data_IF_002436560165
#
_entry.id   IF_002436560165
#
_cell.length_a   1.000
_cell.length_b   1.000
_cell.length_c   1.000
_cell.angle_alpha   90.00
_cell.angle_beta   90.00
_cell.angle_gamma   90.00
#
_symmetry.space_group_name_H-M   'P 1'
#
loop_
_entity.id
_entity.type
_entity.pdbx_description
1 polymer ?
#
# COMPACT_ATOMS: atom_id res chain seq x y z
N UNK A 1 -14.46 1.79 1.98
CA UNK A 1 -15.78 2.54 2.85
C UNK A 1 -14.63 3.56 3.15
N UNK A 2 -15.01 5.12 2.63
CA UNK A 2 -14.78 6.15 2.97
C UNK A 2 -15.15 6.69 4.23
N UNK A 3 -15.72 6.28 5.55
CA UNK A 3 -16.09 6.75 6.58
C UNK A 3 -14.86 7.42 7.42
N UNK A 4 -13.80 7.83 6.92
CA UNK A 4 -12.79 7.65 8.26
C UNK A 4 -12.06 9.11 7.75
N UNK A 5 -11.69 9.55 7.51
CA UNK A 5 -11.23 10.98 7.34
C UNK A 5 -11.68 12.39 8.28
N UNK A 6 -13.04 12.53 7.96
CA UNK A 6 -13.87 13.26 8.57
C UNK A 6 -14.16 13.44 9.67
N UNK A 7 -14.72 12.18 10.30
CA UNK A 7 -15.38 11.75 11.39
C UNK A 7 -13.81 11.51 12.85
N UNK A 8 -12.47 11.19 11.99
CA UNK A 8 -11.16 11.41 12.55
C UNK A 8 -11.19 12.75 12.62
N UNK A 9 -11.11 13.74 11.56
CA UNK A 9 -10.70 15.00 12.55
C UNK A 9 -11.76 15.88 13.31
N UNK A 10 -13.01 15.60 13.61
CA UNK A 10 -14.22 15.76 14.38
C UNK A 10 -13.54 15.10 15.64
N UNK A 11 -13.33 13.66 15.88
CA UNK A 11 -12.81 13.67 17.30
C UNK A 11 -11.74 14.06 17.69
N UNK A 12 -10.44 14.36 16.61
CA UNK A 12 -9.78 15.33 17.02
C UNK A 12 -10.11 16.75 17.63
N UNK A 13 -10.88 17.60 17.34
CA UNK A 13 -11.52 18.53 17.54
C UNK A 13 -12.20 18.59 19.20
N UNK A 14 -12.91 17.12 19.40
CA UNK A 14 -13.69 17.03 20.66
C UNK A 14 -12.33 16.65 21.22
N UNK A 15 -11.09 16.57 21.43
CA UNK A 15 -10.31 15.91 22.54
C UNK A 15 -9.98 16.79 23.31
N UNK A 16 -10.19 16.59 24.81
CA UNK A 16 -9.70 17.63 25.87
C UNK A 16 -8.35 17.79 25.57
N UNK A 17 -7.61 19.26 25.94
CA UNK A 17 -6.39 19.32 25.65
C UNK A 17 -5.26 18.79 26.60
N UNK A 18 -5.42 18.08 27.36
CA UNK A 18 -4.82 17.13 28.90
C UNK A 18 -4.38 15.89 28.45
N UNK A 19 -5.53 15.21 27.22
CA UNK A 19 -5.31 14.23 26.43
C UNK A 19 -4.62 14.51 24.81
N UNK A 20 -4.27 14.94 24.62
CA UNK A 20 -3.77 15.44 22.93
C UNK A 20 -2.46 14.88 23.38
N UNK A 21 -1.27 14.94 24.81
CA UNK A 21 0.09 14.57 24.11
C UNK A 21 -0.20 12.74 24.55
N UNK A 22 -1.54 12.39 24.93
CA UNK A 22 -1.17 10.87 25.17
C UNK A 22 -1.70 9.96 23.17
N UNK A 23 -2.48 11.19 23.20
CA UNK A 23 -3.00 10.72 21.53
C UNK A 23 -2.43 10.73 20.66
N UNK A 24 -1.77 11.99 20.67
CA UNK A 24 -0.33 12.05 19.73
C UNK A 24 1.12 10.70 19.95
N UNK A 25 1.35 10.37 21.45
CA UNK A 25 2.28 9.44 21.58
C UNK A 25 1.62 7.95 21.00
N UNK A 26 0.10 7.61 20.83
CA UNK A 26 -0.25 6.47 20.62
C UNK A 26 -0.76 6.74 19.03
N UNK A 27 -0.83 7.75 18.21
CA UNK A 27 -0.69 7.60 16.83
C UNK A 27 0.78 7.32 16.34
N UNK A 28 2.10 8.21 17.05
CA UNK A 28 2.73 7.86 16.32
C UNK A 28 3.72 6.58 17.14
N UNK A 29 3.17 5.53 17.42
CA UNK A 29 3.46 4.28 18.20
C UNK A 29 2.78 3.86 16.75
N UNK A 30 1.15 3.57 16.04
CA UNK A 30 0.58 2.96 15.28
C UNK A 30 1.30 3.10 13.98
N UNK A 31 2.18 4.53 13.74
CA UNK A 31 3.05 4.93 12.48
C UNK A 31 4.07 3.84 12.62
N UNK A 32 4.68 4.04 13.48
CA UNK A 32 6.20 3.41 13.68
C UNK A 32 5.46 1.36 13.89
N UNK A 33 4.46 1.28 14.08
CA UNK A 33 4.33 -0.15 13.93
C UNK A 33 4.31 -0.90 12.48
N UNK A 34 3.33 -0.02 12.31
CA UNK A 34 2.67 -0.24 10.87
C UNK A 34 4.15 -0.05 9.93
N UNK A 35 5.23 0.95 9.69
CA UNK A 35 6.05 0.62 9.16
C UNK A 35 7.02 -0.45 9.23
N UNK A 36 7.34 -0.21 10.60
CA UNK A 36 7.63 -1.98 10.83
C UNK A 36 7.57 -3.28 10.76
N UNK A 37 6.04 -3.51 10.63
CA UNK A 37 5.13 -4.07 10.21
C UNK A 37 5.47 -4.44 8.21
N UNK A 38 5.31 -3.01 7.29
CA UNK A 38 5.75 -3.11 6.52
C UNK A 38 7.00 -3.70 6.24
N UNK A 39 7.78 -3.38 6.38
CA UNK A 39 9.51 -3.80 5.95
C UNK A 39 9.58 -5.39 6.59
N UNK A 40 9.21 -5.53 7.58
CA UNK A 40 9.07 -7.34 7.47
C UNK A 40 8.26 -8.00 6.86
N UNK A 41 7.51 -7.63 5.92
CA UNK A 41 6.23 -8.24 4.69
C UNK A 41 7.37 -7.69 3.61
N UNK A 42 7.67 -6.63 3.61
CA UNK A 42 8.42 -6.75 2.32
C UNK A 42 9.93 -7.63 2.38
N UNK A 43 10.58 -7.56 3.58
CA UNK A 43 11.59 -8.74 3.68
C UNK A 43 11.70 -9.81 4.44
N UNK A 44 10.41 -10.21 4.29
CA UNK A 44 9.99 -11.61 4.30
C UNK A 44 10.82 -12.55 3.33
N UNK A 45 10.73 -13.74 3.89
CA UNK A 45 11.43 -14.70 2.82
C UNK A 45 10.40 -15.44 1.91
N UNK A 46 9.96 -15.54 1.31
CA UNK A 46 9.18 -15.73 -0.52
C UNK A 46 8.93 -17.43 0.25
N UNK A 47 7.83 -18.16 0.54
CA UNK A 47 7.66 -19.51 0.86
C UNK A 47 8.25 -19.97 -0.71
N UNK A 48 8.95 -21.79 -0.38
CA UNK A 48 9.34 -22.24 -1.51
C UNK A 48 7.90 -22.94 -2.15
N UNK A 49 7.06 -21.62 -2.62
CA UNK A 49 5.93 -22.46 -3.31
C UNK A 49 6.51 -23.09 -4.82
N UNK A 50 5.31 -24.07 -5.38
CA UNK A 50 5.83 -24.94 -6.73
C UNK A 50 4.98 -23.29 -7.63
N UNK A 51 6.11 -23.84 -8.63
CA UNK A 51 6.06 -23.04 -10.02
C UNK A 51 4.73 -23.37 -10.35
N UNK A 52 3.80 -21.74 -10.21
CA UNK A 52 2.73 -21.87 -10.96
C UNK A 52 2.53 -22.48 -12.61
N UNK A 53 1.33 -22.76 -12.42
CA UNK A 53 1.12 -23.91 -13.63
C UNK A 53 0.48 -23.08 -14.29
N UNK A 54 0.68 -22.31 -15.31
CA UNK A 54 -0.07 -21.42 -16.44
C UNK A 54 -0.75 -22.46 -17.41
N UNK A 55 -0.97 -23.72 -17.12
CA UNK A 55 -1.83 -24.53 -18.11
C UNK A 55 -0.84 -24.44 -19.18
N UNK A 56 -1.67 -25.18 -20.40
CA UNK A 56 -0.68 -25.48 -21.78
C UNK A 56 -0.80 -24.18 -22.61
N UNK A 57 -1.23 -22.89 -22.22
CA UNK A 57 -1.07 -21.89 -23.23
C UNK A 57 0.43 -20.94 -22.88
N UNK A 58 0.52 -21.15 -21.27
CA UNK A 58 1.79 -20.70 -20.40
C UNK A 58 1.53 -19.30 -20.52
N UNK A 59 2.44 -18.54 -19.46
CA UNK A 59 2.64 -16.99 -19.15
C UNK A 59 1.77 -16.36 -20.36
N UNK A 60 1.18 -15.00 -20.28
CA UNK A 60 0.15 -14.31 -20.51
C UNK A 60 1.48 -13.64 -21.77
N UNK A 61 1.65 -12.99 -22.59
CA UNK A 61 2.18 -12.24 -22.96
C UNK A 61 2.32 -10.81 -22.76
N UNK A 62 3.26 -10.26 -21.53
CA UNK A 62 2.98 -8.91 -21.53
C UNK A 62 3.04 -7.88 -22.22
N UNK A 63 2.34 -6.39 -22.48
CA UNK A 63 2.73 -5.19 -22.83
C UNK A 63 4.35 -4.81 -22.27
N UNK A 64 4.59 -3.91 -23.76
CA UNK A 64 5.86 -3.04 -23.14
C UNK A 64 5.43 -2.14 -22.20
N UNK A 65 6.23 -1.80 -20.70
CA UNK A 65 6.12 -0.74 -20.30
C UNK A 65 7.39 0.24 -19.85
N UNK A 66 7.01 1.27 -20.18
CA UNK A 66 7.80 2.82 -19.72
C UNK A 66 7.66 3.33 -18.27
N UNK A 67 8.20 3.47 -17.93
CA UNK A 67 8.26 4.42 -16.43
C UNK A 67 8.30 5.34 -16.43
N UNK A 68 7.52 6.80 -16.20
CA UNK A 68 7.91 8.06 -16.70
C UNK A 68 7.72 9.03 -15.49
N UNK A 69 8.89 9.37 -14.63
CA UNK A 69 8.59 9.65 -13.50
C UNK A 69 8.05 11.15 -13.05
N UNK A 70 7.10 10.47 -11.80
CA UNK A 70 6.06 11.76 -11.33
C UNK A 70 4.45 11.25 -12.13
N UNK A 71 4.71 10.43 -13.11
CA UNK A 71 3.30 9.60 -13.50
C UNK A 71 3.00 8.15 -13.32
N UNK A 72 4.27 7.39 -13.19
CA UNK A 72 5.05 5.75 -13.12
C UNK A 72 4.24 5.26 -14.22
N UNK A 73 4.19 4.33 -14.38
CA UNK A 73 4.02 2.93 -15.61
C UNK A 73 3.16 3.00 -16.66
N UNK A 74 3.74 3.55 -17.83
CA UNK A 74 2.71 4.02 -19.09
C UNK A 74 2.68 2.40 -19.88
N UNK A 75 1.74 2.17 -20.39
CA UNK A 75 1.68 0.88 -21.48
C UNK A 75 2.62 1.43 -22.49
N UNK A 76 3.18 0.77 -23.41
CA UNK A 76 3.94 1.72 -24.60
C UNK A 76 2.88 0.97 -26.40
N UNK A 77 2.58 -0.01 -26.07
CA UNK A 77 1.90 -0.47 -27.07
C UNK A 77 0.07 -1.12 -26.72
N UNK A 78 -0.50 -1.23 -27.38
CA UNK A 78 -1.63 -2.23 -28.00
C UNK A 78 -3.11 -1.78 -27.99
N UNK A 79 -2.60 -0.09 -28.39
CA UNK A 79 -4.12 0.32 -29.38
C UNK A 79 -3.30 0.43 -31.08
N UNK A 80 -3.47 -1.29 -30.86
CA UNK A 80 -4.17 -0.82 -32.63
C UNK A 80 -5.87 -0.67 -32.28
N UNK A 81 -6.37 -0.17 -33.54
CA UNK A 81 -7.59 0.48 -33.63
C UNK A 81 -8.05 -1.13 -34.00
#
# INVERSE_FOLDING_TARGET
MSIQRKELYRLIDVLPEKEIPVAKRFLEFIINEAHFEDIKWLNADLADWPVYDWGAEGPPKGKPVRYIKGKGLEIIGGREP
#
